data_IF_700913164895
#
_entry.id   IF_700913164895
#
_cell.length_a   1.000
_cell.length_b   1.000
_cell.length_c   1.000
_cell.angle_alpha   90.00
_cell.angle_beta   90.00
_cell.angle_gamma   90.00
#
_symmetry.space_group_name_H-M   'P 1'
#
loop_
_entity.id
_entity.type
_entity.pdbx_description
1 polymer ?
#
# COMPACT_ATOMS: atom_id res chain seq x y z
N UNK A 1 8.06 -5.74 -13.66
CA UNK A 1 7.39 -4.98 -12.59
C UNK A 1 6.49 -5.81 -11.73
N UNK A 2 7.15 -5.96 -10.02
CA UNK A 2 6.15 -7.19 -9.62
C UNK A 2 5.68 -6.13 -8.10
N UNK A 3 4.65 -6.26 -8.28
CA UNK A 3 3.62 -6.29 -6.84
C UNK A 3 4.32 -7.20 -5.59
N UNK A 4 4.26 -5.66 -4.74
CA UNK A 4 4.95 -6.58 -3.45
C UNK A 4 4.45 -5.81 -1.77
N UNK A 5 3.35 -5.16 -2.27
CA UNK A 5 2.29 -4.50 -1.10
C UNK A 5 1.88 -3.44 -1.57
N UNK A 6 1.19 -2.78 -0.53
CA UNK A 6 0.52 -1.67 -0.22
C UNK A 6 0.72 -0.91 0.36
N UNK A 7 0.72 0.43 0.28
CA UNK A 7 1.07 1.82 1.65
C UNK A 7 -0.20 2.41 1.74
N UNK A 8 -0.50 3.28 2.86
CA UNK A 8 -0.62 4.85 2.17
C UNK A 8 -0.02 5.61 2.16
N UNK A 9 -0.21 6.98 1.51
CA UNK A 9 0.86 7.98 1.43
C UNK A 9 0.30 8.65 2.70
N UNK A 10 1.42 9.26 3.13
CA UNK A 10 2.02 9.96 4.42
C UNK A 10 1.73 11.26 3.89
N UNK A 11 0.41 12.07 4.36
CA UNK A 11 -0.16 13.35 4.14
C UNK A 11 0.34 14.07 5.21
N UNK A 12 1.41 13.93 6.17
CA UNK A 12 2.20 14.57 7.62
C UNK A 12 0.66 14.58 8.20
N UNK A 13 0.42 15.94 9.28
CA UNK A 13 -0.15 16.09 10.27
C UNK A 13 -0.96 17.58 10.17
N UNK A 14 -2.32 17.04 10.35
CA UNK A 14 -3.04 18.39 10.66
C UNK A 14 -3.09 19.44 11.60
N UNK A 15 -3.74 20.13 11.45
CA UNK A 15 -3.52 21.43 12.38
C UNK A 15 -3.76 21.45 13.64
N UNK A 16 -3.91 20.31 13.93
CA UNK A 16 -4.56 19.55 15.86
C UNK A 16 -2.70 18.26 15.91
N UNK A 17 -2.62 18.59 15.10
CA UNK A 17 -0.89 17.54 15.23
C UNK A 17 -1.32 15.49 15.34
N UNK A 18 -2.53 15.53 14.57
CA UNK A 18 -2.76 13.99 13.90
C UNK A 18 -2.44 14.01 12.32
N UNK A 19 -1.96 12.90 12.63
CA UNK A 19 -1.23 11.85 11.27
C UNK A 19 -2.39 11.96 10.26
N UNK A 20 -2.69 11.98 9.13
CA UNK A 20 -3.15 12.18 8.01
C UNK A 20 -2.74 11.13 7.37
N UNK A 21 -4.08 10.48 6.78
CA UNK A 21 -3.55 9.15 5.69
C UNK A 21 -4.48 9.62 4.27
N UNK A 22 -3.20 9.10 3.42
CA UNK A 22 -3.60 9.59 2.26
C UNK A 22 -4.33 8.55 1.80
N UNK A 23 -3.86 9.07 0.40
CA UNK A 23 -4.50 7.61 -1.08
C UNK A 23 -3.58 6.23 -0.81
N UNK A 24 -4.22 5.00 -1.44
CA UNK A 24 -4.09 3.78 -1.22
C UNK A 24 -2.95 3.55 -2.24
N UNK A 25 -1.45 2.82 -2.60
CA UNK A 25 -0.59 3.20 -3.16
C UNK A 25 -0.03 1.94 -3.45
N UNK A 26 0.47 1.55 -4.32
CA UNK A 26 0.74 0.21 -4.53
C UNK A 26 2.36 -0.23 -4.63
N UNK A 27 2.96 -0.18 -4.09
CA UNK A 27 4.33 -1.04 -3.27
C UNK A 27 4.90 -1.86 -5.12
N UNK A 28 5.90 -1.88 -5.41
CA UNK A 28 6.28 -2.72 -6.43
C UNK A 28 8.41 -2.68 -6.69
N UNK A 29 8.15 -3.71 -6.90
CA UNK A 29 9.85 -4.36 -7.28
C UNK A 29 10.11 -4.10 -8.72
N UNK A 30 10.63 -2.99 -9.14
CA UNK A 30 11.23 -2.76 -10.53
C UNK A 30 12.20 -4.12 -11.08
N UNK A 31 12.11 -3.67 -12.80
CA UNK A 31 12.77 -4.75 -13.19
C UNK A 31 14.26 -5.11 -12.96
N UNK A 32 14.78 -3.41 -11.94
CA UNK A 32 16.42 -3.08 -11.68
C UNK A 32 16.44 -3.35 -10.41
N UNK A 33 15.40 -3.89 -9.72
CA UNK A 33 15.77 -4.48 -8.26
C UNK A 33 15.33 -2.97 -7.32
N UNK A 34 14.74 -2.12 -8.30
CA UNK A 34 14.62 -1.10 -7.06
C UNK A 34 13.22 -1.01 -6.41
N UNK A 35 12.75 -1.10 -5.46
CA UNK A 35 11.36 -0.87 -4.63
C UNK A 35 11.15 0.41 -4.92
N UNK A 36 9.68 0.66 -5.94
CA UNK A 36 8.91 1.88 -5.46
C UNK A 36 7.51 2.08 -5.41
N UNK A 37 7.19 3.13 -4.98
CA UNK A 37 5.81 3.41 -5.01
C UNK A 37 4.83 3.63 -5.59
N UNK A 38 3.86 3.26 -6.76
CA UNK A 38 2.82 4.31 -7.49
C UNK A 38 1.52 4.43 -6.99
N UNK A 39 1.19 5.36 -7.28
CA UNK A 39 -0.66 5.91 -7.19
C UNK A 39 -0.79 4.99 -8.03
N UNK A 40 -2.30 4.12 -7.60
CA UNK A 40 -3.35 3.70 -7.76
C UNK A 40 -4.77 4.64 -8.77
N UNK A 41 -4.74 4.26 -9.94
CA UNK A 41 -5.54 5.28 -10.80
C UNK A 41 -7.32 4.54 -10.67
N UNK A 42 -8.28 5.59 -11.18
CA UNK A 42 -9.44 4.80 -10.61
C UNK A 42 -9.87 3.46 -11.54
N UNK A 43 -9.45 3.63 -12.68
CA UNK A 43 -9.60 2.63 -13.62
C UNK A 43 -8.90 1.64 -13.66
N UNK A 44 -7.47 1.29 -12.72
CA UNK A 44 -7.10 -0.10 -12.25
C UNK A 44 -7.25 -0.77 -11.40
N UNK A 45 -7.68 -2.28 -12.09
CA UNK A 45 -8.18 -3.28 -11.42
C UNK A 45 -7.97 -3.62 -10.02
N UNK A 46 -9.16 -3.03 -9.10
CA UNK A 46 -9.08 -3.43 -7.89
C UNK A 46 -8.89 -4.62 -7.27
N UNK A 47 -9.65 -5.76 -7.84
CA UNK A 47 -9.23 -7.67 -7.15
C UNK A 47 -7.76 -7.67 -7.57
N UNK A 48 -7.34 -7.33 -8.65
CA UNK A 48 -5.90 -7.49 -8.60
C UNK A 48 -5.02 -6.40 -7.74
N UNK A 49 -5.39 -5.51 -7.58
CA UNK A 49 -4.66 -5.04 -6.56
C UNK A 49 -4.69 -5.85 -5.20
N UNK A 50 -5.93 -5.65 -4.80
CA UNK A 50 -6.49 -6.73 -3.47
C UNK A 50 -5.69 -8.04 -3.29
N UNK A 51 -5.42 -8.91 -4.55
CA UNK A 51 -4.46 -10.02 -4.72
C UNK A 51 -2.83 -9.39 -4.29
N UNK A 52 -2.40 -8.36 -4.84
CA UNK A 52 -1.13 -7.92 -4.65
C UNK A 52 -1.13 -7.70 -3.32
N UNK A 53 -2.33 -7.22 -2.51
CA UNK A 53 -2.23 -7.41 -0.93
C UNK A 53 -2.26 -8.31 -0.45
N UNK A 54 -2.82 -9.48 -0.97
CA UNK A 54 -3.27 -10.83 0.10
C UNK A 54 -1.62 -11.35 -0.37
N UNK A 55 -0.68 -11.34 -1.21
CA UNK A 55 0.27 -12.20 -1.50
C UNK A 55 1.52 -11.56 -0.73
N UNK A 56 1.37 -9.88 -0.96
CA UNK A 56 1.93 -9.83 0.22
C UNK A 56 2.28 -9.69 1.69
N UNK A 57 1.28 -10.50 1.97
CA UNK A 57 0.81 -10.60 3.27
C UNK A 57 1.80 -12.50 3.74
N UNK A 58 1.94 -12.64 2.42
CA UNK A 58 2.87 -14.23 2.49
C UNK A 58 4.42 -14.20 2.81
N UNK A 59 4.69 -13.01 2.61
CA UNK A 59 6.06 -12.92 2.38
C UNK A 59 7.15 -11.75 3.69
N UNK A 60 6.74 -12.01 5.02
CA UNK A 60 6.72 -11.40 5.81
C UNK A 60 8.49 -10.34 5.64
N UNK A 61 9.42 -11.49 5.23
CA UNK A 61 10.92 -10.85 4.84
C UNK A 61 11.34 -9.82 4.91
N UNK A 62 9.97 -9.38 3.56
CA UNK A 62 10.14 -8.12 2.84
C UNK A 62 9.71 -7.09 3.69
N UNK A 63 9.05 -7.29 4.85
CA UNK A 63 9.04 -5.71 5.31
C UNK A 63 9.81 -5.31 5.98
N UNK A 64 10.20 -6.39 6.76
CA UNK A 64 11.93 -5.11 7.50
C UNK A 64 12.50 -4.58 6.01
N UNK A 65 12.83 -5.16 5.30
CA UNK A 65 13.59 -4.00 4.17
C UNK A 65 12.51 -2.94 3.73
N UNK A 66 10.86 -3.44 3.79
CA UNK A 66 10.48 -2.00 2.90
C UNK A 66 10.80 -0.90 4.68
N UNK A 67 10.40 -1.53 5.95
CA UNK A 67 10.54 -0.59 7.14
C UNK A 67 11.60 0.07 7.40
N UNK A 68 12.64 -0.38 7.17
CA UNK A 68 14.19 0.15 7.11
C UNK A 68 14.21 1.19 5.65
N UNK A 69 13.58 1.43 5.19
CA UNK A 69 13.36 2.37 3.73
C UNK A 69 12.35 3.38 3.76
N UNK A 70 11.55 2.98 5.16
CA UNK A 70 10.61 4.38 5.48
C UNK A 70 9.55 3.91 5.11
N UNK A 71 8.75 2.92 4.25
CA UNK A 71 7.75 2.49 3.77
C UNK A 71 6.89 0.97 5.02
N UNK A 72 5.95 2.00 4.85
CA UNK A 72 4.70 1.05 5.72
C UNK A 72 3.81 0.75 4.96
N UNK A 73 4.11 -0.82 5.36
CA UNK A 73 3.53 -1.87 4.59
C UNK A 73 1.92 -2.22 5.09
N UNK A 74 0.67 -2.05 4.37
CA UNK A 74 -0.23 -2.11 5.18
C UNK A 74 -0.54 -3.97 5.57
N UNK A 75 -0.92 -3.94 6.35
CA UNK A 75 -1.14 -5.53 6.79
C UNK A 75 -2.63 -5.90 6.97
N UNK A 76 -3.50 -7.42 7.34
CA UNK A 76 -4.45 -7.80 7.68
C UNK A 76 -5.46 -7.04 8.45
N UNK A 77 -4.93 -5.97 9.64
CA UNK A 77 -5.76 -4.97 10.23
C UNK A 77 -6.00 -3.33 9.84
N UNK A 78 -5.61 -3.64 8.37
CA UNK A 78 -6.01 -2.20 7.98
C UNK A 78 -7.30 -2.96 6.39
N UNK A 79 -7.38 -4.25 6.42
CA UNK A 79 -8.03 -4.48 5.15
C UNK A 79 -9.17 -4.02 5.09
N UNK A 80 -10.04 -3.37 6.27
CA UNK A 80 -11.58 -2.67 5.80
C UNK A 80 -11.04 -1.54 4.98
N UNK A 81 -10.20 -0.80 5.78
CA UNK A 81 -9.53 0.40 4.74
C UNK A 81 -9.30 0.53 3.20
N UNK A 82 -8.55 -0.50 3.08
CA UNK A 82 -7.92 -0.80 1.91
C UNK A 82 -9.35 -1.50 0.86
N UNK A 83 -10.36 -2.31 1.69
CA UNK A 83 -11.49 -2.23 0.63
C UNK A 83 -12.38 -1.33 0.38
N UNK A 84 -12.57 0.03 1.38
CA UNK A 84 -13.36 1.05 0.92
C UNK A 84 -12.49 1.98 0.44
N UNK A 85 -11.21 2.09 0.40
CA UNK A 85 -10.78 2.57 -1.09
C UNK A 85 -10.68 1.97 -2.42
N UNK A 86 -11.04 0.75 -2.85
CA UNK A 86 -10.75 0.11 -4.10
C UNK A 86 -12.50 -0.18 -4.34
N UNK A 87 -13.56 -0.15 -3.40
CA UNK A 87 -14.68 -0.51 -4.10
C UNK A 87 -15.84 0.31 -3.37
N UNK A 88 -15.23 1.71 -2.75
CA UNK A 88 -16.24 2.97 -2.59
C UNK A 88 -17.01 2.36 -0.77
N UNK A 89 -17.53 2.75 -0.13
CA UNK A 89 -18.34 2.75 1.22
C UNK A 89 -19.61 1.60 0.93
N UNK A 90 -19.90 0.69 1.65
CA UNK A 90 -20.93 -0.21 1.37
C UNK A 90 -21.61 -0.18 2.13
#
# INVERSE_FOLDING_TARGET
MKPIGLTFKHEGEDKYGKLRQGELMLIHECVCGKISINRIAGDDNSEAILKAFEESQKHPKKWDQLKRKGIEILLSGKREKIFIQLFGEV
#
